data_IF_866792534630
#
_entry.id   IF_866792534630
#
_cell.length_a   1.000
_cell.length_b   1.000
_cell.length_c   1.000
_cell.angle_alpha   90.00
_cell.angle_beta   90.00
_cell.angle_gamma   90.00
#
_symmetry.space_group_name_H-M   'P 1'
#
loop_
_entity.id
_entity.type
_entity.pdbx_description
1 polymer ?
#
# COMPACT_ATOMS: atom_id res chain seq x y z
N UNK A 1 54.78 27.58 -11.44
CA UNK A 1 54.25 26.10 -10.47
C UNK A 1 52.31 26.66 -9.78
N UNK A 2 51.50 26.08 -11.47
CA UNK A 2 50.07 26.11 -10.48
C UNK A 2 49.70 25.27 -9.59
N UNK A 3 49.07 26.09 -8.12
CA UNK A 3 48.36 25.37 -7.25
C UNK A 3 46.95 24.83 -7.93
N UNK A 4 47.24 23.27 -7.94
CA UNK A 4 45.60 22.60 -8.49
C UNK A 4 45.44 21.49 -7.05
N UNK A 5 45.02 22.24 -5.74
CA UNK A 5 44.07 21.47 -4.34
C UNK A 5 43.18 21.82 -4.07
N UNK A 6 42.81 23.57 -4.15
CA UNK A 6 41.17 23.33 -3.79
C UNK A 6 40.66 23.38 -4.69
N UNK A 7 40.42 23.17 -6.20
CA UNK A 7 39.64 22.69 -6.76
C UNK A 7 38.58 20.76 -6.81
N UNK A 8 40.19 20.41 -6.78
CA UNK A 8 40.26 18.92 -7.04
C UNK A 8 38.86 18.44 -5.33
N UNK A 9 39.45 19.34 -4.35
CA UNK A 9 38.70 19.06 -2.55
C UNK A 9 36.93 19.50 -3.10
N UNK A 10 36.68 20.74 -3.45
CA UNK A 10 35.00 21.02 -3.85
C UNK A 10 34.79 19.78 -4.89
N UNK A 11 35.12 19.30 -5.99
CA UNK A 11 35.08 18.37 -6.84
C UNK A 11 34.49 17.05 -6.33
N UNK A 12 35.56 16.67 -5.10
CA UNK A 12 34.86 15.33 -4.77
C UNK A 12 34.01 15.30 -3.42
N UNK A 13 34.00 16.74 -2.70
CA UNK A 13 32.73 17.10 -1.95
C UNK A 13 31.67 16.98 -2.70
N UNK A 14 31.67 17.44 -3.59
CA UNK A 14 30.01 17.42 -4.24
C UNK A 14 29.56 16.20 -5.02
N UNK A 15 30.65 15.34 -5.62
CA UNK A 15 30.56 13.91 -5.96
C UNK A 15 30.19 13.54 -4.69
N UNK A 16 31.12 13.24 -3.24
CA UNK A 16 30.08 12.57 -1.98
C UNK A 16 28.73 12.83 -2.19
N UNK A 17 28.51 14.21 -2.06
CA UNK A 17 27.26 14.95 -1.65
C UNK A 17 25.58 14.16 -2.61
N UNK A 18 26.38 14.23 -4.18
CA UNK A 18 25.82 13.29 -5.07
C UNK A 18 25.61 12.03 -5.21
N UNK A 19 26.42 11.49 -4.64
CA UNK A 19 26.49 9.56 -4.72
C UNK A 19 25.70 9.33 -3.37
N UNK A 20 25.88 10.31 -2.27
CA UNK A 20 24.59 9.78 -0.69
C UNK A 20 23.41 9.99 -1.05
N UNK A 21 23.40 11.43 -2.10
CA UNK A 21 21.96 10.91 -2.95
C UNK A 21 21.48 9.90 -3.68
N UNK A 22 21.94 9.14 -3.53
CA UNK A 22 22.03 7.64 -4.52
C UNK A 22 20.72 7.32 -3.07
N UNK A 23 19.43 7.25 -3.48
CA UNK A 23 18.61 6.32 -3.73
C UNK A 23 17.97 5.56 -2.25
N UNK A 24 17.89 5.97 -1.11
CA UNK A 24 16.18 5.81 -0.56
C UNK A 24 15.44 6.09 -1.43
N UNK A 25 14.70 5.35 -2.08
CA UNK A 25 13.37 5.97 -2.41
C UNK A 25 12.58 6.43 -1.39
N UNK A 26 12.12 7.79 -1.41
CA UNK A 26 11.50 8.22 -0.03
C UNK A 26 10.02 7.56 -0.44
N UNK A 27 10.00 6.41 0.04
CA UNK A 27 9.04 5.35 0.44
C UNK A 27 7.37 6.17 0.96
N UNK A 28 6.89 6.51 -0.43
CA UNK A 28 5.82 7.43 0.27
C UNK A 28 4.39 5.91 0.53
N UNK A 29 4.42 6.47 1.49
CA UNK A 29 3.37 5.37 2.65
C UNK A 29 1.85 6.03 1.84
N UNK A 30 1.30 4.72 1.74
CA UNK A 30 0.19 4.31 1.71
C UNK A 30 -0.91 5.86 2.28
N UNK A 31 -0.12 5.32 3.92
CA UNK A 31 -1.54 6.22 4.95
C UNK A 31 -0.24 7.41 5.66
N UNK A 32 -1.07 7.92 6.38
CA UNK A 32 -0.31 8.63 7.40
C UNK A 32 -0.84 8.33 8.59
N UNK A 33 0.47 7.83 9.60
CA UNK A 33 0.02 7.57 11.05
C UNK A 33 0.07 8.56 12.01
N UNK A 34 0.63 10.01 11.24
CA UNK A 34 0.96 11.01 12.40
C UNK A 34 -0.22 11.12 13.84
N UNK A 35 -1.48 10.84 13.54
CA UNK A 35 -2.68 10.91 14.05
C UNK A 35 -2.78 9.62 15.24
N UNK A 36 -1.93 8.32 14.81
CA UNK A 36 -2.02 7.49 15.48
C UNK A 36 -0.54 7.29 16.13
N UNK A 37 -0.17 7.49 17.09
CA UNK A 37 1.08 7.57 17.79
C UNK A 37 1.45 5.80 18.12
N UNK A 38 0.10 5.02 18.88
CA UNK A 38 0.62 3.47 18.83
C UNK A 38 0.80 2.59 17.33
N UNK A 39 0.64 3.39 16.17
CA UNK A 39 0.58 2.03 15.21
C UNK A 39 1.67 3.25 14.09
N UNK A 40 2.60 1.61 13.90
CA UNK A 40 3.83 1.83 13.27
C UNK A 40 4.45 1.04 11.82
N UNK A 41 4.45 1.19 10.59
CA UNK A 41 4.71 0.55 9.23
C UNK A 41 5.53 -0.35 9.16
N UNK A 42 5.31 -1.74 9.54
CA UNK A 42 6.39 -2.24 10.24
C UNK A 42 6.99 -3.31 8.41
N UNK A 43 6.34 -3.59 7.55
CA UNK A 43 5.90 -3.80 6.46
C UNK A 43 5.46 -3.03 5.49
N UNK A 44 6.21 -3.01 4.24
CA UNK A 44 6.61 -2.42 3.17
C UNK A 44 6.47 -2.99 1.51
N UNK A 45 5.85 -3.72 0.76
CA UNK A 45 6.33 -4.19 -0.70
C UNK A 45 5.29 -3.36 -1.98
N UNK A 46 6.06 -3.66 -2.89
CA UNK A 46 5.36 -4.15 -4.38
C UNK A 46 6.10 -4.76 -5.25
N UNK A 47 4.56 -5.81 -5.58
CA UNK A 47 4.87 -6.91 -6.38
C UNK A 47 4.10 -6.45 -7.59
N UNK A 48 5.21 -6.70 -8.86
CA UNK A 48 5.21 -6.56 -10.49
C UNK A 48 5.32 -8.00 -10.90
N UNK A 49 6.49 -8.64 -10.70
CA UNK A 49 6.44 -9.55 -11.26
C UNK A 49 5.57 -10.89 -10.84
N UNK A 50 5.25 -11.67 -12.11
CA UNK A 50 4.53 -12.97 -12.04
C UNK A 50 5.06 -13.97 -11.03
N UNK A 51 6.06 -13.99 -10.76
CA UNK A 51 6.90 -14.89 -9.93
C UNK A 51 6.55 -14.25 -8.62
N UNK A 52 6.53 -12.76 -7.97
CA UNK A 52 6.59 -12.75 -6.65
C UNK A 52 4.81 -12.74 -6.80
N UNK A 53 4.44 -12.28 -7.40
CA UNK A 53 2.31 -12.33 -7.36
C UNK A 53 2.18 -13.47 -7.10
N UNK A 54 2.95 -14.48 -7.75
CA UNK A 54 2.32 -16.08 -7.34
C UNK A 54 2.99 -16.50 -6.13
N UNK A 55 3.73 -16.54 -5.29
CA UNK A 55 4.94 -16.78 -4.30
C UNK A 55 3.67 -16.09 -3.30
N UNK A 56 3.22 -14.52 -3.55
CA UNK A 56 2.57 -14.07 -2.61
C UNK A 56 1.15 -15.17 -2.29
N UNK A 57 0.30 -15.17 -3.58
CA UNK A 57 -0.86 -15.14 -3.38
C UNK A 57 -0.95 -16.59 -3.22
N UNK A 58 -0.22 -17.45 -3.53
CA UNK A 58 -0.48 -19.19 -3.30
C UNK A 58 -1.20 -19.73 -3.96
N UNK A 59 -2.27 -20.24 -3.28
CA UNK A 59 -3.04 -20.73 -3.89
C UNK A 59 -4.09 -19.91 -4.18
N UNK A 60 -4.34 -18.74 -3.96
CA UNK A 60 -5.13 -17.87 -4.49
C UNK A 60 -4.79 -17.44 -5.69
N UNK A 61 -3.79 -17.55 -6.29
CA UNK A 61 -2.61 -17.20 -7.61
C UNK A 61 -3.51 -17.54 -8.93
N UNK A 62 -4.26 -18.50 -8.93
CA UNK A 62 -5.33 -18.41 -10.22
C UNK A 62 -6.69 -18.07 -9.92
N UNK A 63 -6.80 -17.72 -9.09
CA UNK A 63 -8.76 -16.66 -8.62
C UNK A 63 -7.98 -15.33 -8.94
N UNK A 64 -6.57 -14.59 -8.09
CA UNK A 64 -6.41 -13.34 -8.88
C UNK A 64 -6.32 -13.00 -10.34
N UNK A 65 -5.42 -14.02 -10.94
CA UNK A 65 -5.46 -14.14 -12.70
C UNK A 65 -6.08 -13.90 -13.38
N UNK A 66 -7.45 -14.96 -12.86
CA UNK A 66 -8.57 -14.25 -13.74
C UNK A 66 -9.46 -13.05 -13.64
N UNK A 67 -8.41 -12.35 -13.04
CA UNK A 67 -9.08 -10.52 -12.67
C UNK A 67 -7.87 -9.58 -12.89
N UNK A 68 -7.34 -10.36 -13.96
CA UNK A 68 -5.70 -9.74 -15.02
C UNK A 68 -4.88 -8.60 -14.04
N UNK A 69 -4.64 -9.57 -12.16
CA UNK A 69 -3.85 -8.58 -11.29
C UNK A 69 -2.20 -8.01 -12.28
N UNK A 70 -2.09 -7.12 -12.20
CA UNK A 70 -0.71 -6.71 -12.89
C UNK A 70 0.34 -6.54 -11.59
N UNK A 71 -0.15 -5.95 -10.67
CA UNK A 71 0.43 -5.31 -9.12
C UNK A 71 -0.21 -5.60 -7.63
N UNK A 72 0.57 -5.79 -6.76
CA UNK A 72 0.36 -5.90 -5.77
C UNK A 72 0.60 -4.74 -4.88
N UNK A 73 0.07 -4.08 -4.38
CA UNK A 73 1.13 -3.26 -3.36
C UNK A 73 0.72 -3.03 -1.42
N UNK A 74 1.72 -3.83 -0.90
CA UNK A 74 1.50 -4.43 0.53
C UNK A 74 2.12 -3.42 1.13
N UNK A 75 1.17 -3.27 2.20
CA UNK A 75 1.62 -2.70 3.57
C UNK A 75 0.80 -2.95 4.73
N UNK A 76 1.69 -3.58 6.42
CA UNK A 76 1.15 -3.70 6.72
C UNK A 76 1.63 -2.95 8.30
N UNK A 77 0.87 -2.38 9.17
CA UNK A 77 0.66 -1.71 10.31
C UNK A 77 0.91 -2.26 11.50
N UNK A 78 1.52 -2.34 12.53
CA UNK A 78 1.51 -2.91 13.61
C UNK A 78 1.43 -2.00 14.89
N UNK A 79 0.20 -2.17 15.48
CA UNK A 79 -0.03 -1.83 16.77
C UNK A 79 1.41 -1.75 17.92
N UNK A 80 1.07 -1.26 19.16
CA UNK A 80 1.96 -1.53 20.51
C UNK A 80 1.79 -2.64 20.82
N UNK A 81 0.54 -3.22 20.62
CA UNK A 81 0.17 -5.13 21.43
C UNK A 81 0.25 -5.76 20.41
N UNK A 82 1.18 -5.93 19.31
CA UNK A 82 1.42 -6.83 18.41
C UNK A 82 0.14 -7.31 17.73
N UNK A 83 -0.89 -6.28 17.32
CA UNK A 83 -2.07 -6.54 15.91
C UNK A 83 -1.32 -6.00 15.09
N UNK A 84 -1.94 -6.56 13.79
CA UNK A 84 -1.45 -6.53 12.66
C UNK A 84 -2.91 -6.19 11.66
N UNK A 85 -2.29 -4.51 10.96
CA UNK A 85 -3.60 -4.40 10.02
C UNK A 85 -2.49 -4.53 8.87
N UNK A 86 -3.55 -5.04 7.99
CA UNK A 86 -3.35 -5.23 6.75
C UNK A 86 -3.70 -4.46 5.30
N UNK A 87 -3.06 -4.09 4.76
CA UNK A 87 -3.57 -3.34 3.71
C UNK A 87 -2.91 -3.57 2.14
N UNK A 88 -3.94 -3.79 1.35
CA UNK A 88 -3.72 -4.84 0.05
C UNK A 88 -3.90 -4.01 -1.37
N UNK A 89 -3.57 -3.69 -1.78
CA UNK A 89 -4.07 -3.01 -3.23
C UNK A 89 -3.79 -3.69 -4.25
N UNK A 90 -4.61 -4.09 -5.32
CA UNK A 90 -4.38 -5.08 -6.16
C UNK A 90 -4.65 -3.90 -7.56
N UNK A 91 -3.81 -3.87 -8.04
CA UNK A 91 -4.43 -3.03 -9.69
C UNK A 91 -4.63 -3.92 -10.84
N UNK A 92 -5.84 -3.76 -10.88
CA UNK A 92 -6.40 -4.80 -11.98
C UNK A 92 -5.78 -3.90 -13.76
N UNK A 93 -6.49 -4.86 -14.85
CA UNK A 93 -6.13 -4.05 -15.95
C UNK A 93 -7.47 -3.47 -16.44
N UNK A 94 -8.41 -3.57 -15.77
CA UNK A 94 -9.65 -2.53 -15.74
C UNK A 94 -10.25 -2.06 -14.91
N UNK A 95 -11.25 -1.45 -14.60
CA UNK A 95 -12.18 -1.06 -13.43
C UNK A 95 -13.32 -2.37 -13.29
N UNK A 96 -13.58 -3.10 -14.67
CA UNK A 96 -14.47 -3.74 -14.27
C UNK A 96 -14.07 -5.06 -13.12
N UNK A 97 -12.69 -5.18 -14.12
CA UNK A 97 -11.78 -6.78 -13.62
C UNK A 97 -11.86 -6.21 -12.04
N UNK A 98 -10.98 -5.06 -11.19
CA UNK A 98 -11.64 -4.44 -9.78
C UNK A 98 -12.82 -4.45 -9.42
N UNK A 99 -13.66 -4.29 -9.93
CA UNK A 99 -15.15 -4.20 -9.44
C UNK A 99 -15.77 -5.67 -9.24
N UNK A 100 -15.47 -6.54 -10.27
CA UNK A 100 -15.70 -8.10 -9.84
C UNK A 100 -14.43 -8.33 -8.53
N UNK A 101 -13.90 -8.16 -8.54
CA UNK A 101 -12.89 -8.91 -7.21
C UNK A 101 -13.32 -8.07 -6.47
N UNK A 102 -13.53 -6.96 -6.29
CA UNK A 102 -14.73 -6.12 -5.02
C UNK A 102 -16.01 -6.95 -5.01
N UNK A 103 -16.69 -7.24 -5.69
CA UNK A 103 -17.96 -7.97 -5.76
C UNK A 103 -17.89 -9.14 -4.98
N UNK A 104 -16.61 -9.99 -4.79
CA UNK A 104 -16.35 -11.56 -3.80
C UNK A 104 -16.28 -10.98 -2.59
N UNK A 105 -15.86 -9.65 -2.12
CA UNK A 105 -15.31 -9.53 -0.64
C UNK A 105 -16.62 -8.21 -0.21
N UNK A 106 -17.31 -8.14 -1.53
CA UNK A 106 -18.13 -6.81 -0.41
C UNK A 106 -19.32 -7.57 0.44
N UNK A 107 -19.50 -7.08 1.81
CA UNK A 107 -20.68 -7.28 2.57
C UNK A 107 -21.71 -6.49 2.40
N UNK A 108 -22.26 -6.94 3.29
CA UNK A 108 -23.89 -6.30 3.62
C UNK A 108 -23.89 -4.41 3.65
N UNK A 109 -22.47 -4.33 4.53
CA UNK A 109 -22.74 -2.88 5.63
C UNK A 109 -21.69 -1.91 4.13
N UNK A 110 -22.50 -1.16 3.70
CA UNK A 110 -22.06 -0.85 2.57
C UNK A 110 -21.36 0.80 3.36
N UNK A 111 -20.03 1.25 2.62
CA UNK A 111 -19.34 2.45 2.77
C UNK A 111 -19.75 3.22 1.97
N UNK A 112 -19.13 4.92 1.90
CA UNK A 112 -19.31 5.57 0.89
C UNK A 112 -17.76 5.75 0.94
N UNK A 113 -17.00 5.15 0.12
CA UNK A 113 -15.40 4.93 -0.36
C UNK A 113 -15.10 4.27 -1.29
N UNK A 114 -14.65 4.91 -2.32
CA UNK A 114 -14.12 4.48 -3.46
C UNK A 114 -15.13 4.60 -4.30
N UNK A 115 -15.36 3.72 -5.14
CA UNK A 115 -16.32 4.12 -6.55
C UNK A 115 -17.54 3.05 -5.76
N UNK A 116 -17.55 1.85 -4.86
CA UNK A 116 -18.38 1.49 -4.22
C UNK A 116 -17.65 0.21 -3.12
N UNK A 117 -17.90 0.63 -1.75
CA UNK A 117 -17.31 -0.09 -0.44
C UNK A 117 -18.08 -0.58 0.30
N UNK A 118 -17.59 -1.66 0.96
CA UNK A 118 -18.15 -2.41 2.14
C UNK A 118 -17.19 -2.87 3.31
N UNK A 119 -17.66 -2.73 4.33
CA UNK A 119 -16.97 -3.13 5.82
C UNK A 119 -17.68 -4.43 6.40
N UNK A 120 -16.96 -5.25 7.34
CA UNK A 120 -17.57 -5.82 8.18
C UNK A 120 -16.54 -5.33 9.91
N UNK A 121 -16.45 -6.74 10.69
CA UNK A 121 -15.95 -6.92 12.03
C UNK A 121 -14.39 -6.85 11.68
N UNK A 122 -13.48 -5.83 11.59
CA UNK A 122 -12.43 -5.90 11.09
C UNK A 122 -11.75 -6.24 9.42
N UNK A 123 -12.70 -5.61 8.80
CA UNK A 123 -12.25 -6.14 6.99
C UNK A 123 -12.98 -4.61 6.52
N UNK A 124 -12.63 -3.85 5.67
CA UNK A 124 -12.69 -3.29 4.69
C UNK A 124 -12.38 -3.56 3.31
N UNK A 125 -13.47 -4.11 2.24
CA UNK A 125 -12.92 -3.86 0.90
C UNK A 125 -13.70 -2.56 -0.26
N UNK A 126 -13.12 -1.99 -1.05
CA UNK A 126 -13.31 -1.47 -1.80
C UNK A 126 -12.69 -1.63 -3.25
N UNK A 127 -13.28 -0.55 -4.16
CA UNK A 127 -12.37 -0.09 -5.35
C UNK A 127 -12.83 1.13 -6.02
N UNK A 128 -11.49 1.70 -6.23
CA UNK A 128 -11.53 2.83 -7.05
C UNK A 128 -11.04 2.67 -8.49
N UNK A 129 -11.64 3.14 -9.87
CA UNK A 129 -10.99 2.73 -10.96
C UNK A 129 -10.51 1.24 -10.82
N UNK A 130 -9.41 1.17 -11.91
CA UNK A 130 -8.87 -0.30 -11.85
C UNK A 130 -8.27 -0.87 -10.39
N UNK A 131 -7.94 -0.42 -9.24
CA UNK A 131 -8.14 -0.21 -8.09
C UNK A 131 -8.80 -1.04 -7.26
N UNK A 132 -8.60 -2.74 -6.70
CA UNK A 132 -8.79 -2.76 -5.68
C UNK A 132 -8.46 -3.01 -4.37
N UNK A 133 -8.86 -2.62 -3.11
CA UNK A 133 -8.15 -2.71 -1.76
C UNK A 133 -9.13 -3.78 -1.06
N UNK A 134 -8.03 -4.05 0.17
CA UNK A 134 -8.95 -4.72 0.55
C UNK A 134 -7.96 -4.38 2.27
N UNK A 135 -8.74 -4.47 3.58
CA UNK A 135 -7.86 -3.87 5.13
C UNK A 135 -8.27 -4.88 5.17
N UNK A 136 -7.62 -5.57 6.58
CA UNK A 136 -7.88 -6.43 7.64
C UNK A 136 -6.94 -6.08 8.74
N UNK A 137 -7.63 -6.40 9.32
CA UNK A 137 -7.03 -7.21 11.27
C UNK A 137 -6.57 -8.04 11.47
N UNK A 138 -5.65 -8.55 11.85
CA UNK A 138 -5.36 -10.13 12.15
C UNK A 138 -4.81 -9.47 13.73
N UNK A 139 -5.82 -10.07 14.43
CA UNK A 139 -6.27 -10.40 15.98
C UNK A 139 -7.08 -8.97 16.65
N UNK A 140 -7.53 -8.95 17.50
CA UNK A 140 -8.26 -8.23 18.12
C UNK A 140 -7.83 -6.84 18.27
N UNK A 141 -8.49 -5.94 17.60
CA UNK A 141 -7.95 -4.62 17.95
C UNK A 141 -9.14 -3.52 18.10
N UNK A 142 -9.26 -2.37 19.04
CA UNK A 142 -10.18 -1.94 19.74
C UNK A 142 -10.54 -0.63 18.86
N UNK A 143 -11.87 -0.08 18.42
CA UNK A 143 -12.30 0.76 17.70
C UNK A 143 -11.93 0.29 16.00
N UNK A 144 -11.20 -1.21 15.80
CA UNK A 144 -10.57 -1.72 14.22
C UNK A 144 -11.39 -0.95 13.03
N UNK A 145 -12.48 -1.04 13.28
CA UNK A 145 -13.59 -0.60 11.90
C UNK A 145 -13.62 0.84 11.73
N UNK A 146 -13.10 1.93 12.69
CA UNK A 146 -12.97 3.38 12.85
C UNK A 146 -11.62 3.49 11.96
N UNK A 147 -10.39 3.04 12.77
CA UNK A 147 -9.78 2.97 11.96
C UNK A 147 -9.16 2.39 11.10
N UNK A 148 -9.69 1.32 10.41
CA UNK A 148 -9.43 0.77 8.49
C UNK A 148 -9.95 1.88 7.74
N UNK A 149 -11.50 2.60 8.49
CA UNK A 149 -12.10 3.27 7.67
C UNK A 149 -11.63 4.31 7.59
N UNK A 150 -10.86 5.48 8.42
CA UNK A 150 -9.96 6.38 8.05
C UNK A 150 -8.55 5.95 7.07
N UNK A 151 -7.71 4.79 7.55
CA UNK A 151 -7.21 4.49 6.57
C UNK A 151 -7.60 3.95 5.00
N UNK A 152 -8.64 3.58 4.92
CA UNK A 152 -9.16 3.92 3.16
C UNK A 152 -9.83 5.13 3.15
N UNK A 153 -10.24 5.94 3.74
CA UNK A 153 -10.33 7.38 3.08
C UNK A 153 -8.99 7.61 2.57
N UNK A 154 -7.91 7.46 2.79
CA UNK A 154 -6.63 8.08 3.11
C UNK A 154 -6.46 7.20 1.14
N UNK A 155 -6.01 6.00 1.63
CA UNK A 155 -6.08 5.70 0.49
C UNK A 155 -6.96 5.61 -0.84
N UNK A 156 -8.56 5.91 -0.66
CA UNK A 156 -9.15 6.34 -1.73
C UNK A 156 -8.46 7.91 -2.56
N UNK A 157 -8.33 8.57 -1.44
CA UNK A 157 -7.88 10.49 -2.14
C UNK A 157 -6.61 9.91 -2.55
N UNK A 158 -5.48 8.87 -2.25
CA UNK A 158 -4.39 8.88 -2.95
C UNK A 158 -4.67 8.09 -4.11
N UNK A 159 -5.47 7.26 -4.61
CA UNK A 159 -6.21 6.70 -5.76
C UNK A 159 -6.90 7.27 -6.99
N UNK A 160 -7.72 8.12 -6.03
CA UNK A 160 -8.34 9.31 -6.92
C UNK A 160 -7.45 10.56 -8.56
N UNK A 161 -6.15 10.54 -7.19
CA UNK A 161 -5.34 11.63 -7.91
C UNK A 161 -4.26 10.76 -8.81
N UNK A 162 -4.54 9.15 -9.37
CA UNK A 162 -3.89 8.74 -10.09
C UNK A 162 -4.64 8.87 -11.19
#
# INVERSE_FOLDING_TARGET
MKKPKLFLFLYTSLITLLLTGCYHPIKKYLVNLEQYPNLVITNWDILESQDEIKKYLKDQYTLYSAYNVKKIIFQEITTSNYQRIIIEIFQTKSKMDAMNLYRRYSSINQVTIGDAGSESSGFLAFYRGEFFVKIYIKGYLKNSNEIIRELAKQIDIKLKLR
#
